data_IF_510098258739
#
_entry.id   IF_510098258739
#
_cell.length_a   1.000
_cell.length_b   1.000
_cell.length_c   1.000
_cell.angle_alpha   90.00
_cell.angle_beta   90.00
_cell.angle_gamma   90.00
#
_symmetry.space_group_name_H-M   'P 1'
#
loop_
_entity.id
_entity.type
_entity.pdbx_description
1 polymer ?
#
# COMPACT_ATOMS: atom_id res chain seq x y z
N UNK A 1 14.92 -7.48 4.45
CA UNK A 1 13.87 -7.87 3.45
C UNK A 1 12.30 -7.22 4.14
N UNK A 2 11.85 -7.00 3.52
CA UNK A 2 10.68 -6.55 3.60
C UNK A 2 9.55 -7.66 3.77
N UNK A 3 8.96 -7.91 5.57
CA UNK A 3 7.89 -8.84 5.76
C UNK A 3 6.42 -8.98 5.16
N UNK A 4 5.53 -9.15 5.38
CA UNK A 4 4.01 -9.28 5.10
C UNK A 4 3.41 -7.91 6.27
N UNK A 5 3.79 -8.41 7.10
CA UNK A 5 3.99 -7.61 8.33
C UNK A 5 3.96 -5.67 8.27
N UNK A 6 5.31 -5.77 7.93
CA UNK A 6 6.27 -4.72 7.43
C UNK A 6 5.48 -3.99 6.24
N UNK A 7 5.17 -5.17 5.37
CA UNK A 7 4.49 -4.12 3.97
C UNK A 7 2.98 -3.74 4.25
N UNK A 8 2.17 -4.74 5.27
CA UNK A 8 1.09 -4.47 5.85
C UNK A 8 1.13 -3.29 6.48
N UNK A 9 1.87 -2.75 7.19
CA UNK A 9 1.81 -1.61 7.52
C UNK A 9 2.28 -0.16 6.81
N UNK A 10 2.88 -0.34 6.19
CA UNK A 10 2.87 0.73 5.16
C UNK A 10 1.86 0.62 4.14
N UNK A 11 1.24 0.03 3.99
CA UNK A 11 -0.41 -0.22 3.26
C UNK A 11 -1.25 0.63 3.95
N UNK A 12 -1.79 0.28 5.47
CA UNK A 12 -2.39 1.02 6.46
C UNK A 12 -2.34 2.15 6.57
N UNK A 13 -0.88 2.92 6.48
CA UNK A 13 -0.42 4.20 6.68
C UNK A 13 -0.72 4.78 5.35
N UNK A 14 -0.69 4.28 4.15
CA UNK A 14 -1.20 4.95 2.94
C UNK A 14 -2.33 5.56 2.75
N UNK A 15 -3.17 4.20 3.63
CA UNK A 15 -4.74 4.37 3.39
C UNK A 15 -5.30 4.98 4.49
N UNK A 16 -4.39 5.83 5.35
CA UNK A 16 -5.05 6.39 6.31
C UNK A 16 -4.15 7.90 5.97
N UNK A 17 -3.27 8.34 5.03
CA UNK A 17 -2.87 9.47 4.34
C UNK A 17 -3.81 9.51 3.33
N UNK A 18 -4.24 8.75 2.19
CA UNK A 18 -5.40 8.76 1.43
C UNK A 18 -6.57 9.41 2.20
N UNK A 19 -7.34 8.59 3.52
CA UNK A 19 -8.42 9.30 4.07
C UNK A 19 -8.22 10.89 4.55
N UNK A 20 -6.83 11.27 4.76
CA UNK A 20 -6.93 12.90 5.31
C UNK A 20 -6.93 13.35 3.63
N UNK A 21 -6.59 12.95 2.36
CA UNK A 21 -6.08 13.82 1.31
C UNK A 21 -7.55 13.95 0.97
N UNK A 22 -8.42 12.55 0.94
CA UNK A 22 -9.61 12.77 1.04
C UNK A 22 -10.87 13.94 1.86
N UNK A 23 -10.46 14.17 3.12
CA UNK A 23 -10.93 14.95 4.10
C UNK A 23 -10.71 16.68 3.18
N UNK A 24 -9.37 16.36 3.21
CA UNK A 24 -8.87 17.94 3.10
C UNK A 24 -9.71 18.35 1.40
N UNK A 25 -10.16 17.28 0.54
CA UNK A 25 -10.47 17.69 -1.04
C UNK A 25 -9.31 17.85 -1.61
N UNK A 26 -8.36 17.19 -1.83
CA UNK A 26 -6.97 17.82 -2.31
C UNK A 26 -6.36 15.96 -3.57
N UNK A 27 -7.50 16.40 -4.61
CA UNK A 27 -7.15 15.49 -5.24
C UNK A 27 -5.73 15.24 -6.37
N UNK A 28 -4.71 16.04 -6.54
CA UNK A 28 -3.45 15.74 -6.87
C UNK A 28 -2.95 14.96 -5.67
N UNK A 29 -3.01 14.95 -4.50
CA UNK A 29 -2.62 14.21 -3.56
C UNK A 29 -2.85 12.83 -3.60
N UNK A 30 -4.53 12.70 -3.76
CA UNK A 30 -5.42 11.48 -3.81
C UNK A 30 -4.72 10.58 -4.41
N UNK A 31 -4.36 11.09 -5.62
CA UNK A 31 -3.54 10.60 -6.84
C UNK A 31 -2.04 9.80 -6.59
N UNK A 32 -1.22 10.82 -5.82
CA UNK A 32 -0.14 10.31 -5.47
C UNK A 32 -0.20 9.42 -4.64
N UNK A 33 -0.86 9.75 -3.51
CA UNK A 33 -1.38 8.45 -2.65
C UNK A 33 -1.45 6.97 -3.34
N UNK A 34 -2.69 6.97 -4.19
CA UNK A 34 -2.71 6.08 -4.66
C UNK A 34 -2.34 5.29 -5.56
N UNK A 35 -1.47 5.49 -6.00
CA UNK A 35 -0.15 5.14 -6.84
C UNK A 35 0.22 4.55 -5.50
N UNK A 36 1.23 4.97 -4.66
CA UNK A 36 1.93 4.47 -3.98
C UNK A 36 0.74 3.06 -3.10
N UNK A 37 -0.47 3.16 -2.52
CA UNK A 37 -1.24 1.84 -2.76
C UNK A 37 -0.97 1.44 -3.33
N UNK A 38 -1.01 1.62 -4.45
CA UNK A 38 -1.51 0.18 -5.45
C UNK A 38 0.26 -0.77 -5.81
N UNK A 39 1.29 0.03 -5.85
CA UNK A 39 2.80 -0.23 -5.57
C UNK A 39 2.38 -1.30 -4.08
N UNK A 40 2.33 -0.97 -3.19
CA UNK A 40 2.50 -1.34 -2.39
C UNK A 40 1.71 -2.85 -1.85
N UNK A 41 0.26 -2.51 -2.64
CA UNK A 41 -0.80 -3.85 -2.72
C UNK A 41 -0.16 -4.74 -3.75
N UNK A 42 0.83 -4.29 -4.73
CA UNK A 42 1.08 -5.07 -5.38
C UNK A 42 2.30 -6.06 -5.23
N UNK A 43 3.58 -5.38 -4.01
CA UNK A 43 4.27 -5.72 -3.47
C UNK A 43 3.57 -7.09 -2.50
N UNK A 44 2.44 -7.06 -2.02
CA UNK A 44 2.03 -8.04 -0.86
C UNK A 44 1.60 -8.98 -1.68
N UNK A 45 0.98 -8.77 -3.10
CA UNK A 45 0.57 -9.64 -3.96
C UNK A 45 1.94 -10.67 -3.96
N UNK A 46 2.40 -9.97 -4.38
CA UNK A 46 3.99 -10.58 -4.86
C UNK A 46 4.51 -11.86 -3.48
N UNK A 47 4.68 -11.21 -2.86
CA UNK A 47 4.99 -11.42 -1.02
C UNK A 47 3.81 -13.13 -1.40
N UNK A 48 2.76 -12.68 -1.29
CA UNK A 48 1.78 -13.87 -0.96
C UNK A 48 2.04 -14.77 -2.52
N UNK A 49 2.41 -14.64 -3.02
CA UNK A 49 2.80 -16.06 -4.37
C UNK A 49 3.99 -16.24 -4.45
N UNK A 50 4.75 -15.94 -3.67
CA UNK A 50 6.16 -16.34 -3.77
C UNK A 50 5.93 -17.18 -2.03
N UNK A 51 5.38 -17.04 -1.43
CA UNK A 51 5.24 -17.89 -0.26
C UNK A 51 4.37 -18.72 -0.60
N UNK A 52 3.70 -18.84 -1.14
CA UNK A 52 2.72 -20.29 -1.92
C UNK A 52 3.63 -20.86 -2.55
N UNK A 53 3.94 -20.49 -3.78
CA UNK A 53 5.22 -21.25 -4.57
C UNK A 53 6.41 -21.35 -4.54
N UNK A 54 6.83 -20.99 -3.22
CA UNK A 54 8.69 -20.99 -2.71
C UNK A 54 8.67 -21.92 -1.51
N UNK A 55 7.78 -21.98 -1.46
CA UNK A 55 7.37 -23.39 -0.30
C UNK A 55 7.72 -22.83 0.87
#
# INVERSE_FOLDING_TARGET
MITFTEEYLILKTLIRMYDEALKKADPVLMLEISVDIAESAEKLEQLSCDHINGH
#
